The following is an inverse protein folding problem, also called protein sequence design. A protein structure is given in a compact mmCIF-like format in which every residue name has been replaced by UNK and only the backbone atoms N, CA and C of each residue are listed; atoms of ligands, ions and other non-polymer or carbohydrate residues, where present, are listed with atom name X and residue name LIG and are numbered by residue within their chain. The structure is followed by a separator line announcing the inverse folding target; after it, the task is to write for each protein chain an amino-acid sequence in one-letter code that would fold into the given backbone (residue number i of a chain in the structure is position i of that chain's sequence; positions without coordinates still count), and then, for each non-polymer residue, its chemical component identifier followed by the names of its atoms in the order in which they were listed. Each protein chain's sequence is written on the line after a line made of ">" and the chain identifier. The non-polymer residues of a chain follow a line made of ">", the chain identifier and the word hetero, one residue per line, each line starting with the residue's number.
data_IF_745574873284
#
_entry.id   IF_745574873284
#
_cell.length_a   1.000
_cell.length_b   1.000
_cell.length_c   1.000
_cell.angle_alpha   90.00
_cell.angle_beta   90.00
_cell.angle_gamma   90.00
#
_symmetry.space_group_name_H-M   'P 1'
#
loop_
_entity.id
_entity.type
_entity.pdbx_description
1 polymer ?
#
# COMPACT_ATOMS: atom_id res chain seq x y z
N UNK A 1 58.29 57.71 -25.10
CA UNK A 1 57.83 56.95 -25.84
C UNK A 1 56.35 57.18 -25.71
N UNK A 2 55.43 57.94 -26.11
CA UNK A 2 54.34 58.35 -26.02
C UNK A 2 53.41 57.35 -26.53
N UNK A 3 52.21 57.08 -25.51
CA UNK A 3 50.87 55.83 -25.48
C UNK A 3 50.22 55.71 -26.33
N UNK A 4 50.82 54.83 -27.65
CA UNK A 4 49.60 54.78 -28.62
C UNK A 4 47.78 54.28 -28.20
N UNK A 5 47.77 53.72 -27.11
CA UNK A 5 46.70 53.40 -26.81
C UNK A 5 46.18 54.20 -26.21
N UNK A 6 44.46 54.49 -25.96
CA UNK A 6 44.09 55.52 -24.71
C UNK A 6 43.81 54.21 -23.57
N UNK A 7 44.10 55.11 -22.58
CA UNK A 7 43.77 54.16 -21.49
C UNK A 7 42.64 54.42 -20.80
N UNK A 8 42.13 55.09 -21.30
CA UNK A 8 40.76 55.65 -20.65
C UNK A 8 39.36 54.63 -21.07
N UNK A 9 39.39 53.87 -22.53
CA UNK A 9 39.06 52.50 -22.91
C UNK A 9 39.57 51.51 -22.69
N UNK A 10 40.68 51.17 -21.80
CA UNK A 10 41.20 49.84 -21.64
C UNK A 10 39.90 49.31 -20.81
N UNK A 11 39.63 48.24 -21.37
CA UNK A 11 38.81 46.65 -20.59
C UNK A 11 39.84 45.71 -19.63
N UNK A 12 40.93 46.04 -19.80
CA UNK A 12 41.71 45.43 -18.53
C UNK A 12 40.64 45.81 -17.36
N UNK A 13 40.65 46.84 -17.13
CA UNK A 13 40.69 47.60 -15.97
C UNK A 13 39.60 47.10 -15.11
N UNK A 14 38.50 46.41 -15.86
CA UNK A 14 37.09 45.82 -15.64
C UNK A 14 36.98 44.60 -15.86
N UNK A 15 38.41 43.88 -16.34
CA UNK A 15 38.40 42.32 -16.51
C UNK A 15 37.46 41.84 -14.63
N UNK A 16 37.76 41.68 -13.64
CA UNK A 16 37.59 41.47 -12.70
C UNK A 16 36.06 41.29 -12.39
N UNK A 17 35.58 42.77 -12.80
CA UNK A 17 33.97 43.00 -12.84
C UNK A 17 33.35 41.75 -13.65
N UNK A 18 33.23 41.77 -15.05
CA UNK A 18 33.32 40.99 -15.73
C UNK A 18 32.83 39.70 -15.59
N UNK A 19 34.52 39.16 -14.61
CA UNK A 19 34.47 38.14 -14.40
C UNK A 19 33.41 37.72 -13.41
N UNK A 20 33.35 38.08 -12.40
CA UNK A 20 32.36 38.59 -11.43
C UNK A 20 30.58 38.65 -11.61
N UNK A 21 30.54 39.33 -12.93
CA UNK A 21 29.30 38.99 -13.68
C UNK A 21 29.15 37.84 -13.82
N UNK A 22 29.94 37.21 -14.35
CA UNK A 22 29.37 35.81 -14.97
C UNK A 22 29.59 34.84 -13.88
N UNK A 23 30.36 35.25 -12.54
CA UNK A 23 30.25 34.32 -11.75
C UNK A 23 28.38 34.28 -11.36
N UNK A 24 28.20 35.41 -11.03
CA UNK A 24 26.88 35.91 -10.34
C UNK A 24 25.64 34.95 -11.54
N UNK A 25 25.44 34.99 -12.59
CA UNK A 25 24.90 35.01 -14.05
C UNK A 25 24.94 33.21 -13.43
N UNK A 26 26.14 32.75 -13.87
CA UNK A 26 26.63 30.79 -13.48
C UNK A 26 25.40 30.83 -12.60
N UNK A 27 25.67 31.35 -11.10
CA UNK A 27 24.99 30.58 -9.84
C UNK A 27 23.63 30.93 -10.37
N UNK A 28 22.61 31.83 -10.25
CA UNK A 28 21.47 32.26 -10.66
C UNK A 28 21.00 30.63 -11.80
N UNK A 29 21.91 30.43 -12.53
CA UNK A 29 21.52 29.59 -13.68
C UNK A 29 20.91 28.08 -12.91
N UNK A 30 22.56 27.60 -12.16
CA UNK A 30 22.64 26.59 -11.57
C UNK A 30 21.10 26.47 -10.24
N UNK A 31 21.02 27.55 -9.54
CA UNK A 31 19.72 27.36 -8.06
C UNK A 31 18.50 27.32 -9.28
N UNK A 32 18.46 28.44 -10.41
CA UNK A 32 17.48 27.45 -11.52
C UNK A 32 16.93 26.37 -11.92
N UNK A 33 18.42 25.62 -12.02
CA UNK A 33 18.22 24.49 -12.68
C UNK A 33 17.81 23.61 -11.53
N UNK A 34 17.87 23.79 -10.14
CA UNK A 34 17.87 22.89 -9.03
C UNK A 34 16.70 23.19 -8.82
N UNK A 35 16.12 24.54 -9.09
CA UNK A 35 14.64 24.48 -9.03
C UNK A 35 13.68 24.56 -9.31
N UNK A 36 14.38 23.41 -10.25
CA UNK A 36 13.18 23.47 -11.76
C UNK A 36 12.60 21.90 -10.79
N UNK A 37 12.02 21.92 -10.95
CA UNK A 37 10.99 20.14 -9.79
C UNK A 37 10.29 20.14 -11.48
N UNK A 38 10.70 18.95 -12.22
CA UNK A 38 10.34 18.40 -12.68
C UNK A 38 9.39 17.04 -11.91
N UNK A 39 7.90 16.73 -12.15
CA UNK A 39 7.04 16.00 -11.56
C UNK A 39 6.62 15.17 -12.70
N UNK A 40 7.15 13.80 -12.42
CA UNK A 40 6.40 12.51 -12.98
C UNK A 40 4.85 12.93 -13.29
N UNK A 41 4.50 12.82 -14.66
CA UNK A 41 3.08 12.86 -14.80
C UNK A 41 2.62 11.03 -14.72
N UNK A 42 2.49 10.91 -13.54
CA UNK A 42 1.84 9.26 -13.28
C UNK A 42 0.78 9.24 -13.97
N UNK A 43 1.05 8.75 -15.58
CA UNK A 43 -0.07 8.49 -16.55
C UNK A 43 -0.83 7.48 -15.66
N UNK A 44 -2.05 7.94 -14.72
CA UNK A 44 -3.42 7.25 -14.32
C UNK A 44 -3.81 6.59 -15.43
N UNK A 45 -3.16 5.91 -16.69
CA UNK A 45 -3.66 5.19 -17.57
C UNK A 45 -4.11 3.71 -17.24
N UNK A 46 -4.84 3.12 -16.37
CA UNK A 46 -5.14 2.01 -15.99
C UNK A 46 -5.87 1.22 -17.15
N UNK A 47 -5.56 1.42 -18.80
CA UNK A 47 -6.14 0.84 -19.46
C UNK A 47 -7.37 0.62 -19.76
N UNK A 48 -7.78 1.01 -20.89
CA UNK A 48 -9.42 0.68 -21.29
C UNK A 48 -9.54 -1.13 -20.86
N UNK A 49 -10.84 -0.79 -20.03
CA UNK A 49 -11.29 -2.40 -20.05
C UNK A 49 -11.48 -2.59 -21.19
N UNK A 50 -11.18 -3.26 -21.92
CA UNK A 50 -12.08 -3.94 -23.35
C UNK A 50 -12.79 -4.75 -22.81
N UNK A 51 -13.98 -4.89 -22.57
CA UNK A 51 -14.82 -6.35 -22.19
C UNK A 51 -15.36 -7.46 -23.34
N UNK A 52 -14.78 -6.63 -24.74
CA UNK A 52 -15.22 -7.27 -25.46
C UNK A 52 -14.70 -9.15 -25.84
N UNK A 53 -12.99 -8.92 -25.16
CA UNK A 53 -12.58 -10.27 -24.59
C UNK A 53 -12.84 -10.90 -23.52
N UNK A 54 -14.17 -10.88 -22.59
CA UNK A 54 -14.41 -11.56 -21.67
C UNK A 54 -15.21 -12.29 -22.39
N UNK A 55 -15.33 -13.18 -22.99
CA UNK A 55 -16.35 -14.54 -23.45
C UNK A 55 -17.02 -14.69 -22.49
N UNK A 56 -18.93 -14.65 -22.37
CA UNK A 56 -18.95 -15.17 -21.22
C UNK A 56 -19.14 -16.74 -21.38
N UNK A 57 -18.55 -17.25 -20.46
CA UNK A 57 -17.92 -18.72 -19.98
C UNK A 57 -19.13 -18.97 -19.56
N UNK A 58 -20.19 -19.33 -20.15
CA UNK A 58 -21.55 -19.77 -19.25
C UNK A 58 -21.00 -21.32 -18.35
N UNK A 59 -20.92 -20.84 -16.63
CA UNK A 59 -20.85 -21.40 -15.70
C UNK A 59 -21.76 -22.54 -15.79
N UNK A 60 -21.67 -23.76 -15.81
CA UNK A 60 -22.59 -24.84 -15.46
C UNK A 60 -23.35 -24.93 -14.54
N UNK A 61 -24.84 -24.37 -14.57
CA UNK A 61 -25.62 -24.56 -13.28
C UNK A 61 -25.60 -25.67 -12.53
N UNK A 62 -25.22 -25.54 -11.26
CA UNK A 62 -24.71 -26.82 -10.24
C UNK A 62 -25.92 -26.94 -9.95
N UNK A 63 -26.17 -27.78 -10.09
CA UNK A 63 -27.79 -28.65 -9.50
C UNK A 63 -26.99 -29.24 -8.21
N UNK A 64 -27.66 -28.30 -7.06
CA UNK A 64 -27.75 -28.63 -5.64
C UNK A 64 -28.38 -30.01 -5.81
N UNK A 65 -27.66 -31.33 -5.31
CA UNK A 65 -28.95 -32.72 -5.23
C UNK A 65 -29.41 -32.49 -3.78
N UNK A 66 -30.46 -32.12 -3.56
CA UNK A 66 -31.69 -32.04 -2.22
C UNK A 66 -31.22 -33.45 -1.72
N UNK A 67 -30.12 -33.80 -0.75
CA UNK A 67 -30.15 -35.13 -0.19
C UNK A 67 -31.19 -34.87 0.44
N UNK A 68 -31.97 -36.11 0.81
CA UNK A 68 -33.63 -36.29 1.69
C UNK A 68 -32.74 -35.43 3.44
N UNK A 69 -33.54 -35.40 3.96
CA UNK A 69 -33.33 -34.47 5.24
C UNK A 69 -32.64 -35.21 6.34
N UNK A 70 -31.78 -35.56 6.97
CA UNK A 70 -31.22 -36.64 7.72
C UNK A 70 -32.39 -36.88 8.76
N UNK A 71 -32.51 -38.20 9.07
CA UNK A 71 -33.58 -38.62 9.99
C UNK A 71 -33.56 -37.64 11.19
N UNK A 72 -34.22 -37.43 11.72
CA UNK A 72 -33.94 -37.03 13.12
C UNK A 72 -33.17 -37.46 14.35
N UNK A 73 -32.31 -36.71 15.19
CA UNK A 73 -31.52 -37.46 15.80
C UNK A 73 -32.64 -38.28 16.65
N UNK A 74 -31.99 -39.76 17.25
CA UNK A 74 -32.61 -40.39 18.35
C UNK A 74 -32.22 -39.51 19.37
N UNK A 75 -33.50 -39.47 20.30
CA UNK A 75 -33.93 -38.98 21.48
C UNK A 75 -32.84 -38.81 22.58
N UNK A 76 -31.81 -38.09 22.89
CA UNK A 76 -30.90 -38.26 24.13
C UNK A 76 -31.12 -39.27 24.93
N UNK A 77 -30.22 -40.32 25.35
CA UNK A 77 -30.57 -40.83 26.70
C UNK A 77 -30.44 -40.12 27.81
N UNK A 78 -31.02 -40.08 28.69
CA UNK A 78 -30.47 -39.75 30.62
C UNK A 78 -29.23 -39.47 30.75
N UNK A 79 -27.90 -38.78 30.06
CA UNK A 79 -27.05 -39.43 31.54
C UNK A 79 -27.23 -39.00 32.92
N UNK A 80 -27.19 -39.75 33.21
CA UNK A 80 -26.38 -40.53 34.77
C UNK A 80 -25.36 -39.71 34.30
N UNK A 81 -25.15 -38.51 35.72
CA UNK A 81 -24.26 -37.69 36.00
C UNK A 81 -22.95 -39.11 37.10
N UNK A 82 -21.73 -39.25 36.42
CA UNK A 82 -21.11 -40.05 37.69
C UNK A 82 -20.06 -39.01 37.67
N UNK A 83 -19.59 -38.37 38.60
CA UNK A 83 -18.64 -37.76 39.20
C UNK A 83 -17.20 -38.44 39.23
N UNK A 84 -16.67 -38.68 38.08
CA UNK A 84 -14.94 -39.14 38.13
C UNK A 84 -13.71 -37.71 37.85
N UNK A 85 -13.13 -37.57 39.49
CA UNK A 85 -12.33 -36.41 39.06
C UNK A 85 -11.00 -37.08 38.81
N UNK A 86 -10.26 -37.01 37.81
CA UNK A 86 -9.31 -37.70 37.13
C UNK A 86 -8.43 -36.51 37.78
N UNK A 87 -7.34 -36.82 38.35
CA UNK A 87 -5.95 -35.59 38.70
C UNK A 87 -5.16 -35.53 37.69
N UNK A 88 -5.04 -34.73 36.86
CA UNK A 88 -3.88 -34.32 35.45
C UNK A 88 -2.43 -34.34 36.24
N UNK A 89 -1.85 -35.42 36.27
CA UNK A 89 -0.19 -35.53 36.74
C UNK A 89 0.57 -34.43 35.32
N UNK A 90 1.07 -33.51 35.31
CA UNK A 90 1.81 -32.87 34.07
C UNK A 90 2.92 -33.36 34.17
N UNK A 91 3.68 -34.16 33.44
CA UNK A 91 4.98 -34.32 33.54
C UNK A 91 5.44 -34.01 32.23
N UNK A 92 5.99 -32.91 31.45
CA UNK A 92 6.34 -33.04 29.98
C UNK A 92 7.53 -32.44 29.87
N UNK A 93 8.24 -33.24 30.18
CA UNK A 93 9.52 -32.49 30.26
C UNK A 93 10.55 -32.08 28.96
N UNK A 94 10.63 -31.65 28.41
CA UNK A 94 11.31 -30.83 27.18
C UNK A 94 12.53 -30.63 26.80
N UNK A 95 12.97 -31.59 26.24
CA UNK A 95 14.16 -31.87 25.87
C UNK A 95 14.91 -30.97 24.45
N UNK A 96 15.54 -29.50 24.81
CA UNK A 96 15.91 -28.31 23.40
C UNK A 96 17.31 -29.40 22.81
N UNK A 97 17.22 -29.56 22.12
CA UNK A 97 17.96 -30.55 20.77
C UNK A 97 19.08 -28.91 20.67
N UNK A 98 20.13 -28.63 21.16
CA UNK A 98 21.25 -27.83 20.43
C UNK A 98 21.26 -28.03 18.99
N UNK A 99 21.33 -27.87 18.00
CA UNK A 99 21.72 -27.93 16.59
C UNK A 99 22.17 -26.49 16.23
N UNK A 100 23.24 -26.82 16.16
CA UNK A 100 24.89 -25.72 16.42
C UNK A 100 25.02 -25.98 14.63
N UNK A 101 24.32 -25.29 13.53
CA UNK A 101 24.83 -25.85 12.01
C UNK A 101 24.60 -24.45 11.12
N UNK A 102 25.06 -23.23 11.45
CA UNK A 102 25.35 -21.97 10.98
C UNK A 102 24.99 -22.18 9.58
N UNK A 103 24.20 -22.31 8.32
CA UNK A 103 24.45 -22.13 7.03
C UNK A 103 24.35 -20.71 6.88
N UNK A 104 25.52 -20.06 6.28
CA UNK A 104 25.26 -18.84 6.23
C UNK A 104 24.89 -18.59 4.68
N UNK A 105 23.77 -18.17 5.01
CA UNK A 105 22.98 -17.22 3.36
C UNK A 105 23.49 -16.31 3.30
N UNK A 106 24.14 -15.99 2.36
CA UNK A 106 24.41 -14.89 1.27
C UNK A 106 23.24 -14.18 0.66
N UNK A 107 22.36 -13.08 1.52
CA UNK A 107 21.66 -12.19 1.38
C UNK A 107 22.20 -11.42 0.65
N UNK A 108 21.87 -11.22 -0.75
CA UNK A 108 22.35 -9.94 -1.64
C UNK A 108 21.55 -8.88 -0.81
N UNK A 109 21.75 -7.61 -0.51
CA UNK A 109 20.95 -6.18 0.00
C UNK A 109 20.89 -5.67 -1.28
N UNK A 110 19.92 -6.11 -2.02
CA UNK A 110 18.88 -5.18 -2.78
C UNK A 110 18.56 -4.29 -1.86
N UNK A 111 19.14 -2.78 -2.31
CA UNK A 111 18.62 -1.60 -1.27
C UNK A 111 17.31 -0.96 -1.62
N UNK A 112 16.62 -1.71 -1.18
CA UNK A 112 15.08 -0.95 -1.20
C UNK A 112 15.61 0.54 -0.32
N UNK A 113 15.66 1.48 -0.97
CA UNK A 113 15.26 2.49 -0.78
C UNK A 113 14.25 2.49 0.46
N UNK A 114 14.00 2.38 1.98
CA UNK A 114 12.83 2.38 2.13
C UNK A 114 12.64 4.28 2.38
N UNK A 115 11.44 4.30 1.85
CA UNK A 115 10.59 5.71 1.93
C UNK A 115 10.37 5.98 3.35
N UNK A 116 10.90 6.26 3.84
CA UNK A 116 10.53 6.26 5.49
C UNK A 116 9.65 8.19 5.09
N UNK A 117 8.29 8.16 5.07
CA UNK A 117 7.45 8.92 5.40
C UNK A 117 6.47 8.66 6.75
N UNK A 118 7.19 9.81 7.60
CA UNK A 118 6.63 10.49 8.75
C UNK A 118 5.61 11.12 8.62
N UNK A 119 4.80 10.53 8.58
CA UNK A 119 3.66 11.65 8.76
C UNK A 119 3.08 11.78 10.06
N UNK A 120 3.46 12.93 10.53
CA UNK A 120 2.75 13.65 12.27
C UNK A 120 1.11 13.67 12.14
N UNK A 121 0.49 13.67 11.01
CA UNK A 121 -1.12 13.23 10.80
C UNK A 121 -1.59 12.24 10.37
N UNK A 122 -2.47 11.48 10.72
CA UNK A 122 -2.91 10.32 9.93
C UNK A 122 -4.04 11.04 9.00
N UNK A 123 -4.47 10.54 7.84
CA UNK A 123 -5.26 10.99 6.79
C UNK A 123 -6.20 10.68 7.71
N UNK A 124 -7.57 11.57 7.63
CA UNK A 124 -8.78 11.02 7.87
C UNK A 124 -9.88 11.46 7.44
N UNK A 125 -11.32 10.78 7.18
CA UNK A 125 -12.19 11.14 6.16
C UNK A 125 -12.85 12.24 6.57
N UNK A 126 -13.12 13.51 5.34
CA UNK A 126 -14.26 14.31 5.83
C UNK A 126 -15.34 14.89 6.71
N UNK A 127 -15.30 14.96 7.89
CA UNK A 127 -15.81 14.34 9.16
C UNK A 127 -15.80 13.39 9.98
N UNK A 128 -14.52 12.86 10.06
CA UNK A 128 -13.76 11.67 10.53
C UNK A 128 -14.76 10.45 10.02
N UNK A 129 -15.06 9.89 11.13
CA UNK A 129 -15.72 8.60 11.24
C UNK A 129 -17.34 8.46 10.88
N UNK A 130 -17.50 9.60 12.04
CA UNK A 130 -18.95 9.97 11.60
C UNK A 130 -19.87 10.37 9.75
N UNK A 131 -18.53 11.31 9.24
CA UNK A 131 -18.45 11.13 7.66
C UNK A 131 -18.22 9.69 7.28
N UNK A 132 -18.01 8.83 7.60
CA UNK A 132 -17.86 7.81 6.89
C UNK A 132 -18.61 7.10 6.96
N UNK A 133 -19.40 6.95 8.10
CA UNK A 133 -20.53 6.04 8.04
C UNK A 133 -21.78 6.82 7.28
N UNK A 134 -22.09 7.97 6.83
CA UNK A 134 -22.69 9.16 6.35
C UNK A 134 -22.63 8.56 5.12
N UNK A 135 -21.34 8.17 4.44
CA UNK A 135 -21.13 8.04 3.44
C UNK A 135 -21.48 7.16 2.85
N UNK A 136 -21.15 5.93 3.61
CA UNK A 136 -21.33 4.21 2.86
C UNK A 136 -22.69 3.96 3.51
N UNK A 137 -23.79 4.99 4.25
CA UNK A 137 -24.86 4.54 4.33
C UNK A 137 -25.78 5.60 2.85
N UNK A 138 -24.86 6.65 2.35
CA UNK A 138 -25.79 7.07 1.10
C UNK A 138 -25.48 6.30 0.20
N UNK A 139 -24.13 5.54 -0.27
CA UNK A 139 -23.75 4.88 -1.74
C UNK A 139 -23.31 3.51 -1.58
N UNK A 140 -23.93 3.08 -0.20
CA UNK A 140 -24.45 1.56 -0.13
C UNK A 140 -25.69 0.87 -1.22
N UNK A 141 -25.17 0.34 -1.94
CA UNK A 141 -26.25 -0.15 -3.15
C UNK A 141 -26.03 -1.55 -2.83
N UNK A 142 -27.59 -1.97 -2.44
CA UNK A 142 -27.75 -3.24 -2.40
C UNK A 142 -28.08 -3.94 -3.14
N UNK A 143 -27.59 -5.37 -3.96
CA UNK A 143 -27.80 -5.88 -5.16
C UNK A 143 -29.66 -6.42 -5.20
N UNK A 144 -29.95 -6.70 -6.50
CA UNK A 144 -31.68 -6.29 -6.62
C UNK A 144 -32.29 -7.89 -6.03
N UNK A 145 -31.08 -8.96 -6.89
CA UNK A 145 -31.64 -10.61 -5.86
C UNK A 145 -31.43 -10.61 -4.43
N UNK A 146 -30.79 -9.80 -3.48
CA UNK A 146 -31.02 -9.89 -2.22
C UNK A 146 -31.92 -9.54 -2.12
N UNK A 147 -32.54 -7.88 -2.11
CA UNK A 147 -33.58 -7.50 -1.75
C UNK A 147 -34.95 -8.31 -2.15
N UNK A 148 -35.07 -9.18 -3.28
CA UNK A 148 -36.15 -9.98 -4.07
C UNK A 148 -36.52 -11.09 -3.07
N UNK A 149 -35.18 -11.83 -2.68
CA UNK A 149 -34.91 -12.78 -1.96
C UNK A 149 -35.13 -12.83 -0.41
N UNK A 150 -35.25 -11.64 0.09
CA UNK A 150 -35.35 -10.79 1.39
C UNK A 150 -33.71 -11.80 2.36
N UNK A 151 -32.75 -12.08 1.85
CA UNK A 151 -31.52 -12.05 2.16
C UNK A 151 -31.00 -11.69 3.01
N UNK A 152 -30.86 -11.56 4.45
CA UNK A 152 -30.00 -10.41 5.06
C UNK A 152 -28.60 -10.80 5.90
N UNK A 153 -28.38 -10.18 6.00
CA UNK A 153 -26.28 -10.24 6.93
C UNK A 153 -26.15 -9.44 7.38
N UNK A 154 -24.85 -9.64 7.81
CA UNK A 154 -23.59 -8.48 8.03
C UNK A 154 -22.82 -8.86 7.70
N UNK A 155 -22.30 -7.37 6.58
CA UNK A 155 -21.04 -7.14 6.53
C UNK A 155 -19.66 -6.76 7.52
#
# INVERSE_FOLDING_TARGET
>A
MEPKKNPEISLEKKKGLFFQIGLVVTLVIVLGAFEWKSYEKVDYNLGQLNLDDLEEEIIPITRQEITPPPPPPPPPEVIVIVEDIVEIEVEAEIETTESDEMVAIEIEEESDEEFFMVVENMPEFPGGDAGLMKYIQKNVKYPPIAKEYNITGKV
#
